data_IF_263839112296
#
_entry.id   IF_263839112296
#
_cell.length_a   1.000
_cell.length_b   1.000
_cell.length_c   1.000
_cell.angle_alpha   90.00
_cell.angle_beta   90.00
_cell.angle_gamma   90.00
#
_symmetry.space_group_name_H-M   'P 1'
#
loop_
_entity.id
_entity.type
_entity.pdbx_description
1 polymer ?
#
# COMPACT_ATOMS: atom_id res chain seq x y z
N UNK A 1 8.23 -48.38 -6.09
CA UNK A 1 7.81 -46.89 -5.83
C UNK A 1 8.00 -47.00 -4.36
N UNK A 2 8.89 -45.93 -3.63
CA UNK A 2 9.03 -46.14 -2.46
C UNK A 2 8.31 -45.24 -1.34
N UNK A 3 8.00 -45.49 -0.26
CA UNK A 3 7.43 -44.67 0.86
C UNK A 3 7.62 -42.77 0.55
N UNK A 4 6.25 -42.30 0.44
CA UNK A 4 6.35 -40.87 0.54
C UNK A 4 5.30 -40.43 1.50
N UNK A 5 5.60 -39.30 1.77
CA UNK A 5 4.28 -38.34 2.44
C UNK A 5 4.53 -37.02 1.63
N UNK A 6 3.20 -36.87 1.36
CA UNK A 6 2.51 -35.86 0.65
C UNK A 6 1.37 -34.65 0.83
N UNK A 7 1.80 -33.56 1.33
CA UNK A 7 0.75 -32.74 1.98
C UNK A 7 0.67 -31.06 1.43
N UNK A 8 -0.83 -31.17 1.12
CA UNK A 8 -1.25 -30.14 0.06
C UNK A 8 -2.12 -29.32 0.57
N UNK A 9 -2.27 -28.00 1.35
CA UNK A 9 -2.97 -27.11 2.17
C UNK A 9 -4.10 -26.32 1.58
N UNK A 10 -3.54 -26.08 0.33
CA UNK A 10 -4.13 -25.10 -0.49
C UNK A 10 -5.37 -25.48 -1.16
N UNK A 11 -6.40 -25.45 -0.70
CA UNK A 11 -7.84 -25.18 -1.13
C UNK A 11 -8.27 -24.94 -2.74
N UNK A 12 -8.02 -25.29 -4.26
CA UNK A 12 -8.22 -25.36 -4.94
C UNK A 12 -10.04 -25.14 -6.05
N UNK A 13 -9.94 -23.93 -6.25
CA UNK A 13 -11.34 -24.12 -6.81
C UNK A 13 -10.90 -23.64 -8.37
N UNK A 14 -11.39 -24.53 -9.05
CA UNK A 14 -11.45 -24.49 -10.67
C UNK A 14 -12.97 -24.42 -11.21
N UNK A 15 -12.95 -23.59 -12.45
CA UNK A 15 -14.41 -23.68 -12.98
C UNK A 15 -14.42 -22.57 -13.97
N UNK A 16 -15.10 -22.45 -15.25
CA UNK A 16 -16.14 -21.24 -15.68
C UNK A 16 -16.78 -20.68 -14.49
N UNK A 17 -16.94 -19.42 -14.25
CA UNK A 17 -17.46 -19.05 -13.59
C UNK A 17 -17.14 -18.82 -11.93
N UNK A 18 -15.88 -19.28 -11.69
CA UNK A 18 -15.54 -19.72 -10.19
C UNK A 18 -14.95 -19.05 -9.24
N UNK A 19 -14.89 -17.50 -9.92
CA UNK A 19 -14.44 -16.35 -9.18
C UNK A 19 -15.47 -15.57 -8.44
N UNK A 20 -17.08 -15.75 -9.34
CA UNK A 20 -17.77 -14.91 -8.87
C UNK A 20 -18.79 -16.15 -8.13
N UNK A 21 -18.65 -16.94 -8.15
CA UNK A 21 -19.27 -18.49 -7.33
C UNK A 21 -18.36 -18.58 -5.74
N UNK A 22 -16.75 -17.92 -5.72
CA UNK A 22 -16.14 -18.57 -4.60
C UNK A 22 -15.66 -17.20 -4.04
N UNK A 23 -14.72 -16.40 -4.81
CA UNK A 23 -14.52 -15.32 -4.58
C UNK A 23 -15.27 -14.51 -3.18
N UNK A 24 -16.54 -14.61 -3.55
CA UNK A 24 -17.11 -13.78 -2.38
C UNK A 24 -17.46 -14.51 -1.11
N UNK A 25 -17.50 -15.65 -1.16
CA UNK A 25 -17.12 -16.36 0.06
C UNK A 25 -15.80 -16.53 0.82
N UNK A 26 -15.04 -16.37 0.25
CA UNK A 26 -13.29 -16.60 0.52
C UNK A 26 -13.04 -15.10 1.47
N UNK A 27 -13.62 -14.09 0.76
CA UNK A 27 -13.38 -12.80 1.05
C UNK A 27 -14.21 -12.56 2.94
N UNK A 28 -14.75 -13.41 3.61
CA UNK A 28 -15.11 -12.81 4.63
C UNK A 28 -14.25 -14.09 5.78
N UNK A 29 -12.90 -14.63 5.13
CA UNK A 29 -12.02 -14.99 6.08
C UNK A 29 -10.90 -14.23 6.05
N UNK A 30 -11.18 -13.38 5.64
CA UNK A 30 -10.15 -11.93 5.57
C UNK A 30 -10.86 -10.42 5.94
N UNK A 31 -9.74 -9.88 6.14
CA UNK A 31 -9.71 -8.32 6.74
C UNK A 31 -10.67 -7.55 5.79
N UNK A 32 -10.78 -6.41 6.63
CA UNK A 32 -11.46 -5.21 5.37
C UNK A 32 -10.64 -4.94 4.63
N UNK A 33 -9.47 -4.78 4.85
CA UNK A 33 -8.39 -4.24 3.85
C UNK A 33 -7.46 -5.22 3.12
N UNK A 34 -7.47 -4.78 1.80
CA UNK A 34 -6.81 -6.18 1.05
C UNK A 34 -6.03 -5.65 -0.26
N UNK A 35 -4.75 -6.54 -0.48
CA UNK A 35 -3.98 -5.61 -1.58
C UNK A 35 -4.31 -6.39 -2.65
N UNK A 36 -4.71 -5.61 -3.69
CA UNK A 36 -4.78 -5.94 -5.26
C UNK A 36 -3.56 -5.94 -6.26
N UNK A 37 -2.18 -7.12 -5.80
CA UNK A 37 -1.09 -6.68 -6.56
C UNK A 37 -1.50 -7.86 -7.82
N UNK A 38 -0.68 -6.37 -9.45
CA UNK A 38 -0.83 -7.34 -10.56
C UNK A 38 -0.05 -6.34 -11.45
N UNK A 39 0.06 -7.02 -12.81
CA UNK A 39 1.28 -6.50 -13.42
C UNK A 39 0.86 -5.56 -14.89
N UNK A 40 1.08 -5.62 -15.53
CA UNK A 40 1.47 -4.64 -16.76
C UNK A 40 -0.22 -4.34 -17.69
N UNK A 41 -0.88 -4.71 -16.45
CA UNK A 41 -2.55 -4.54 -17.46
C UNK A 41 -3.24 -5.61 -18.13
N UNK A 42 -2.64 -6.45 -18.28
CA UNK A 42 -3.60 -7.94 -19.29
C UNK A 42 -5.05 -7.78 -18.45
N UNK A 43 -5.14 -7.60 -17.29
CA UNK A 43 -6.47 -7.85 -16.43
C UNK A 43 -7.02 -7.10 -16.61
N UNK A 44 -6.88 -5.80 -17.22
CA UNK A 44 -7.52 -5.34 -17.48
C UNK A 44 -8.48 -4.71 -18.54
N UNK A 45 -7.51 -5.49 -19.58
CA UNK A 45 -7.91 -5.47 -21.43
C UNK A 45 -9.12 -6.55 -21.35
N UNK A 46 -8.77 -7.94 -20.75
CA UNK A 46 -9.30 -8.87 -20.53
C UNK A 46 -10.83 -8.50 -19.63
N UNK A 47 -10.87 -7.79 -18.91
CA UNK A 47 -12.12 -8.03 -18.40
C UNK A 47 -12.17 -8.17 -17.10
N UNK A 48 -11.12 -8.81 -16.38
CA UNK A 48 -10.78 -9.75 -15.20
C UNK A 48 -10.67 -9.05 -14.10
N UNK A 49 -10.19 -7.31 -14.05
CA UNK A 49 -10.13 -6.44 -13.08
C UNK A 49 -11.20 -5.79 -12.88
N UNK A 50 -12.39 -5.76 -13.51
CA UNK A 50 -13.34 -5.06 -13.37
C UNK A 50 -14.06 -5.81 -12.33
N UNK A 51 -14.19 -7.33 -12.94
CA UNK A 51 -15.06 -8.47 -12.35
C UNK A 51 -14.28 -8.69 -10.82
N UNK A 52 -12.96 -8.10 -10.32
CA UNK A 52 -12.38 -8.56 -9.22
C UNK A 52 -12.84 -7.45 -8.35
N UNK A 53 -12.68 -6.48 -8.80
CA UNK A 53 -13.10 -4.87 -8.37
C UNK A 53 -14.39 -5.05 -8.00
N UNK A 54 -15.52 -5.27 -8.81
CA UNK A 54 -16.93 -5.60 -8.71
C UNK A 54 -16.93 -6.42 -7.48
N UNK A 55 -16.26 -7.33 -6.78
CA UNK A 55 -16.56 -8.16 -6.51
C UNK A 55 -16.04 -7.71 -5.03
N UNK A 56 -14.78 -7.52 -4.92
CA UNK A 56 -14.49 -6.80 -3.79
C UNK A 56 -15.15 -5.36 -3.42
N UNK A 57 -15.14 -4.70 -3.90
CA UNK A 57 -16.57 -3.57 -3.52
C UNK A 57 -18.39 -3.87 -2.89
N UNK A 58 -18.50 -4.86 -3.89
CA UNK A 58 -19.57 -5.42 -2.97
C UNK A 58 -19.23 -6.31 -1.88
N UNK A 59 -18.19 -6.84 -1.61
CA UNK A 59 -17.63 -7.83 -0.49
C UNK A 59 -17.40 -6.52 0.71
N UNK A 60 -17.43 -5.02 0.66
CA UNK A 60 -17.34 -3.95 1.17
C UNK A 60 -15.89 -3.75 1.56
N UNK A 61 -14.73 -4.43 0.98
CA UNK A 61 -13.01 -4.35 1.07
C UNK A 61 -12.50 -2.69 0.22
N UNK A 62 -11.66 -2.52 1.64
CA UNK A 62 -10.95 -1.32 1.16
C UNK A 62 -10.00 -2.21 0.44
N UNK A 63 -9.99 -1.36 -0.97
CA UNK A 63 -8.84 -1.83 -2.00
C UNK A 63 -7.63 -1.33 -1.95
N UNK A 64 -6.08 -1.62 -1.66
CA UNK A 64 -4.85 -1.27 -2.12
C UNK A 64 -4.31 -1.94 -3.02
N UNK A 65 -4.24 -1.10 -4.22
CA UNK A 65 -3.64 -1.24 -5.64
C UNK A 65 -2.11 -1.42 -5.74
N UNK A 66 -1.67 -2.27 -6.21
CA UNK A 66 -0.27 -2.60 -6.72
C UNK A 66 -0.11 -3.27 -7.93
N UNK A 67 0.19 -2.48 -8.75
CA UNK A 67 0.54 -2.39 -9.97
C UNK A 67 1.58 -2.28 -10.72
N UNK A 68 2.01 -2.83 -11.76
CA UNK A 68 3.21 -2.84 -12.93
C UNK A 68 4.27 -3.68 -11.96
N UNK A 69 3.51 -5.19 -11.78
CA UNK A 69 4.72 -5.93 -11.60
C UNK A 69 5.25 -6.77 -13.08
N UNK A 70 6.41 -6.55 -12.63
CA UNK A 70 7.35 -7.17 -13.97
C UNK A 70 7.15 -8.62 -14.45
N UNK A 71 7.09 -9.16 -15.67
CA UNK A 71 7.06 -10.80 -15.98
C UNK A 71 8.44 -11.54 -14.87
N UNK A 72 9.35 -10.94 -14.41
CA UNK A 72 10.71 -11.26 -13.84
C UNK A 72 10.39 -10.16 -12.83
N UNK A 73 10.12 -10.23 -11.96
CA UNK A 73 9.70 -9.20 -10.27
C UNK A 73 11.25 -9.27 -10.00
N UNK A 74 11.34 -8.05 -9.81
CA UNK A 74 12.96 -8.11 -8.84
C UNK A 74 12.40 -7.96 -7.38
N UNK A 75 13.78 -7.82 -6.60
CA UNK A 75 13.99 -7.94 -5.30
C UNK A 75 13.35 -6.32 -4.68
N UNK A 76 13.73 -5.98 -5.52
CA UNK A 76 13.04 -4.01 -5.18
C UNK A 76 11.72 -4.02 -5.27
N UNK A 77 11.27 -4.95 -6.37
CA UNK A 77 9.84 -4.71 -6.84
C UNK A 77 8.72 -5.03 -5.56
N UNK A 78 9.59 -6.77 -4.90
CA UNK A 78 8.79 -6.94 -3.71
C UNK A 78 8.89 -6.27 -2.16
N UNK A 79 10.26 -5.37 -2.23
CA UNK A 79 10.44 -4.39 -1.11
C UNK A 79 9.38 -3.19 -1.43
N UNK A 80 9.50 -2.86 -2.48
CA UNK A 80 8.07 -1.84 -2.80
C UNK A 80 6.78 -2.00 -2.17
N UNK A 81 6.63 -3.18 -2.60
CA UNK A 81 5.26 -3.93 -2.46
C UNK A 81 4.78 -4.28 -0.79
N UNK A 82 6.28 -4.46 -0.19
CA UNK A 82 6.05 -4.72 1.23
C UNK A 82 6.22 -3.44 2.24
N UNK A 83 7.00 -2.69 1.38
CA UNK A 83 6.69 -1.35 2.10
C UNK A 83 5.32 -0.45 2.08
N UNK A 84 4.17 -0.63 1.03
CA UNK A 84 2.75 -0.54 0.41
C UNK A 84 2.07 -1.56 1.92
N UNK A 85 2.18 -2.72 2.35
CA UNK A 85 1.51 -3.34 2.92
C UNK A 85 1.86 -3.03 4.12
N UNK A 86 3.42 -2.91 4.72
CA UNK A 86 3.19 -2.20 6.47
C UNK A 86 3.06 -0.89 6.40
N UNK A 87 2.85 0.21 6.02
CA UNK A 87 2.49 1.55 5.48
C UNK A 87 0.98 1.41 5.33
N UNK A 88 0.29 0.85 5.18
CA UNK A 88 -1.34 0.60 4.98
C UNK A 88 -1.37 0.02 6.14
N UNK A 89 -0.95 -1.26 6.78
CA UNK A 89 -1.08 -1.77 7.89
C UNK A 89 -0.62 -0.26 9.25
N UNK A 90 0.01 0.39 9.09
CA UNK A 90 0.33 1.19 9.93
C UNK A 90 -0.71 2.32 10.20
N UNK A 91 -1.22 2.36 8.97
CA UNK A 91 -2.30 3.62 8.65
C UNK A 91 -3.87 2.91 9.43
N UNK A 92 -4.06 2.01 8.92
CA UNK A 92 -4.99 1.38 9.36
C UNK A 92 -5.49 1.22 11.42
N UNK A 93 -4.29 0.69 11.53
CA UNK A 93 -4.01 0.34 12.90
C UNK A 93 -3.99 1.91 13.77
N UNK A 94 -4.03 3.12 13.10
CA UNK A 94 -4.24 4.66 13.67
C UNK A 94 -2.48 4.63 14.09
N UNK A 95 -2.00 3.96 13.82
CA UNK A 95 -0.20 4.16 14.48
C UNK A 95 -0.09 5.74 13.73
N UNK A 96 -0.44 5.49 12.73
CA UNK A 96 0.07 7.40 11.98
C UNK A 96 -0.42 8.42 13.00
N UNK A 97 -1.64 8.36 14.04
CA UNK A 97 -2.42 8.95 14.62
C UNK A 97 -1.66 9.22 16.23
N UNK A 98 -1.06 8.51 16.71
CA UNK A 98 0.33 8.12 18.04
C UNK A 98 1.26 9.31 18.18
N UNK A 99 0.04 9.84 19.36
CA UNK A 99 1.40 11.19 19.73
C UNK A 99 0.71 12.86 19.29
N UNK A 100 -0.27 12.85 18.37
CA UNK A 100 -1.33 13.96 18.38
C UNK A 100 -2.37 13.75 19.08
N UNK A 101 -2.85 14.60 19.64
CA UNK A 101 -3.61 15.11 20.12
C UNK A 101 -5.19 15.88 18.98
N UNK A 102 -4.67 16.50 17.83
CA UNK A 102 -5.73 16.61 16.79
C UNK A 102 -4.97 16.68 15.83
N UNK A 103 -5.49 16.94 14.79
CA UNK A 103 -5.49 16.55 13.03
C UNK A 103 -3.87 17.43 12.34
N UNK A 104 -4.30 18.86 12.76
CA UNK A 104 -3.11 19.85 12.55
C UNK A 104 -2.15 20.33 13.05
N UNK A 105 -1.57 19.76 14.52
CA UNK A 105 -0.67 20.09 15.31
C UNK A 105 0.69 20.41 15.32
N UNK A 106 0.80 19.17 13.84
CA UNK A 106 2.22 18.84 13.00
C UNK A 106 2.03 20.56 12.31
N UNK A 107 0.93 20.80 11.83
CA UNK A 107 1.25 22.26 10.76
C UNK A 107 1.68 23.45 11.58
N UNK A 108 0.98 23.80 13.29
CA UNK A 108 1.68 24.50 13.76
C UNK A 108 3.28 24.66 13.87
N UNK A 109 3.65 23.81 14.41
CA UNK A 109 5.26 23.55 14.35
C UNK A 109 5.82 24.01 12.73
N UNK A 110 4.81 23.41 11.59
CA UNK A 110 5.43 23.61 10.18
C UNK A 110 5.32 25.11 9.78
N UNK A 111 4.46 25.96 10.57
CA UNK A 111 4.63 27.68 10.55
C UNK A 111 5.59 28.09 10.90
N UNK A 112 6.22 27.45 12.15
CA UNK A 112 7.08 28.30 12.85
C UNK A 112 8.72 27.60 12.16
N UNK A 113 8.44 26.64 11.58
CA UNK A 113 9.59 26.12 10.80
C UNK A 113 9.88 26.68 9.45
N UNK A 114 8.73 27.00 8.84
CA UNK A 114 8.76 28.04 7.87
C UNK A 114 9.33 29.56 7.61
N UNK A 115 8.64 29.94 8.74
CA UNK A 115 8.89 31.73 9.34
C UNK A 115 10.97 31.57 9.34
N UNK A 116 10.95 30.40 10.13
CA UNK A 116 12.98 30.33 10.45
C UNK A 116 13.40 29.83 9.23
N UNK A 117 13.13 29.36 8.54
CA UNK A 117 13.82 28.62 7.19
C UNK A 117 13.48 29.43 6.07
N UNK A 118 12.45 30.02 5.84
CA UNK A 118 12.28 31.25 5.00
C UNK A 118 11.28 30.13 3.42
N UNK A 119 11.27 29.21 3.86
CA UNK A 119 10.49 27.88 2.75
C UNK A 119 9.09 28.51 2.67
N UNK A 120 8.65 27.93 1.59
CA UNK A 120 7.11 27.87 1.22
C UNK A 120 6.69 26.81 2.08
N UNK A 121 4.96 26.78 1.93
CA UNK A 121 3.94 26.51 2.40
C UNK A 121 3.96 24.74 1.96
N UNK A 122 4.34 24.16 1.10
CA UNK A 122 4.33 22.93 0.68
C UNK A 122 5.41 22.33 0.93
N UNK A 123 6.76 23.26 0.79
CA UNK A 123 8.15 22.64 1.01
C UNK A 123 7.97 22.41 3.20
N UNK A 124 7.35 23.65 3.46
CA UNK A 124 7.74 22.85 5.16
C UNK A 124 6.85 22.05 5.63
N UNK A 125 5.44 21.66 4.67
CA UNK A 125 4.36 20.62 4.95
C UNK A 125 4.93 19.27 4.73
N UNK A 126 6.09 19.18 3.67
CA UNK A 126 6.36 17.88 3.51
C UNK A 126 7.31 17.27 4.30
N UNK A 127 7.97 18.11 4.85
CA UNK A 127 9.36 18.26 6.17
C UNK A 127 8.91 17.63 7.68
N UNK A 128 7.29 17.82 7.68
CA UNK A 128 6.71 17.42 9.11
C UNK A 128 5.88 16.27 8.79
N UNK A 129 5.30 15.99 7.65
CA UNK A 129 4.62 14.85 7.34
C UNK A 129 5.03 13.23 8.02
N UNK A 130 6.37 13.28 8.54
CA UNK A 130 7.02 11.48 8.97
C UNK A 130 6.37 12.13 10.49
N UNK A 131 5.42 12.20 11.06
CA UNK A 131 5.09 12.02 12.45
C UNK A 131 4.50 10.08 11.64
N UNK A 132 6.08 9.63 12.18
CA UNK A 132 5.36 7.73 12.07
C UNK A 132 6.96 7.20 11.18
N UNK A 133 7.68 7.92 10.82
CA UNK A 133 9.04 7.28 10.25
C UNK A 133 10.37 7.91 10.23
N UNK A 134 10.78 7.57 11.48
CA UNK A 134 11.86 8.78 11.42
C UNK A 134 12.65 8.52 10.73
N UNK A 135 13.25 8.57 9.76
CA UNK A 135 14.74 8.64 8.80
C UNK A 135 14.46 10.46 9.71
N UNK A 136 15.71 11.13 9.93
CA UNK A 136 16.10 12.48 9.95
C UNK A 136 16.83 12.73 8.65
N UNK A 137 16.62 13.09 7.87
CA UNK A 137 17.16 13.34 6.95
C UNK A 137 17.94 14.48 7.25
N UNK A 138 19.19 14.62 6.72
CA UNK A 138 20.19 15.65 6.70
C UNK A 138 19.71 16.99 5.47
N UNK A 139 20.30 18.20 5.61
CA UNK A 139 19.90 19.17 4.71
C UNK A 139 20.68 18.81 3.61
N UNK A 140 21.45 17.93 3.08
CA UNK A 140 22.01 17.54 1.78
C UNK A 140 20.61 16.79 1.42
N UNK A 141 20.69 15.35 2.41
CA UNK A 141 19.59 14.58 1.59
C UNK A 141 17.99 15.27 1.84
N UNK A 142 17.67 16.15 1.86
CA UNK A 142 16.58 17.04 1.42
C UNK A 142 16.95 17.95 0.41
N UNK A 143 17.86 18.68 -0.13
CA UNK A 143 18.45 18.47 -0.94
C UNK A 143 18.32 17.96 -2.17
N UNK A 144 18.85 16.52 -2.03
CA UNK A 144 19.12 15.72 -3.15
C UNK A 144 17.91 15.24 -4.12
N UNK A 145 16.29 14.91 -2.90
CA UNK A 145 15.46 14.70 -3.02
C UNK A 145 14.21 15.81 -3.95
N UNK A 146 14.72 17.22 -3.23
CA UNK A 146 14.36 18.41 -3.70
C UNK A 146 15.05 18.31 -5.50
N UNK A 147 16.37 17.70 -6.01
CA UNK A 147 16.95 18.19 -7.43
C UNK A 147 16.03 16.95 -8.14
N UNK A 148 15.85 16.27 -7.64
CA UNK A 148 15.48 14.91 -8.36
C UNK A 148 13.77 15.22 -8.86
N UNK A 149 12.96 16.00 -7.95
CA UNK A 149 11.61 16.14 -8.30
C UNK A 149 11.47 17.46 -9.24
N UNK A 150 12.60 18.02 -9.52
CA UNK A 150 12.55 19.10 -10.65
C UNK A 150 12.85 18.34 -12.27
#
# INVERSE_FOLDING_TARGET
MNNFIFENKTKVSFGKGGVKEYLGGLLANFGETVMLAYGGGSIKRNGVYDEIMGILNAAGKRIVEFSGIMSNPTYQKVQDGAKLAWASAMAENGVLKIGKVTDFQAHQIQHQLGAYTDCNHGVADSTNITAGCCKKLTRDEICEILQECL
#
